data_IF_138859677317
#
_entry.id   IF_138859677317
#
_cell.length_a   1.000
_cell.length_b   1.000
_cell.length_c   1.000
_cell.angle_alpha   90.00
_cell.angle_beta   90.00
_cell.angle_gamma   90.00
#
_symmetry.space_group_name_H-M   'P 1'
#
loop_
_entity.id
_entity.type
_entity.pdbx_description
1 polymer ?
#
# COMPACT_ATOMS: atom_id res chain seq x y z
N UNK A 1 -36.54 -28.08 41.84
CA UNK A 1 -36.15 -27.98 40.15
C UNK A 1 -35.55 -26.90 40.60
N UNK A 2 -34.42 -26.90 40.50
CA UNK A 2 -33.78 -25.45 40.06
C UNK A 2 -33.13 -25.03 38.35
N UNK A 3 -33.55 -23.62 38.05
CA UNK A 3 -33.17 -23.54 36.87
C UNK A 3 -31.58 -23.67 36.97
N UNK A 4 -31.30 -24.00 35.18
CA UNK A 4 -29.85 -23.77 35.07
C UNK A 4 -29.67 -22.49 34.69
N UNK A 5 -28.41 -22.19 34.66
CA UNK A 5 -28.29 -21.32 33.90
C UNK A 5 -27.81 -20.72 32.19
N UNK A 6 -28.18 -19.91 31.24
CA UNK A 6 -28.39 -19.25 30.16
C UNK A 6 -26.94 -18.54 30.01
N UNK A 7 -26.14 -18.80 29.11
CA UNK A 7 -24.94 -17.81 28.73
C UNK A 7 -24.86 -17.50 27.73
N UNK A 8 -25.00 -15.94 27.36
CA UNK A 8 -24.72 -15.23 26.28
C UNK A 8 -23.44 -14.81 26.07
N UNK A 9 -22.86 -15.17 24.68
CA UNK A 9 -21.68 -14.66 24.09
C UNK A 9 -21.81 -13.95 22.85
N UNK A 10 -21.30 -12.33 23.40
CA UNK A 10 -21.63 -11.75 22.03
C UNK A 10 -20.19 -11.96 21.29
N UNK A 11 -20.83 -11.93 19.67
CA UNK A 11 -19.63 -11.77 18.93
C UNK A 11 -20.00 -10.81 18.15
N UNK A 12 -19.24 -10.62 17.22
CA UNK A 12 -18.80 -9.40 16.16
C UNK A 12 -19.03 -9.97 15.08
N UNK A 13 -20.12 -8.95 13.84
CA UNK A 13 -20.12 -9.97 12.91
C UNK A 13 -19.27 -8.52 11.97
N UNK A 14 -18.97 -8.82 10.79
CA UNK A 14 -18.06 -8.16 9.69
C UNK A 14 -19.11 -7.12 9.41
N UNK A 15 -18.62 -5.93 9.27
CA UNK A 15 -19.45 -4.82 8.51
C UNK A 15 -18.84 -4.26 7.34
N UNK A 16 -19.70 -4.17 6.23
CA UNK A 16 -19.04 -3.71 5.18
C UNK A 16 -18.12 -2.46 4.84
N UNK A 17 -18.36 -1.26 5.85
CA UNK A 17 -17.52 0.00 6.12
C UNK A 17 -16.34 -0.25 7.03
N UNK A 18 -16.97 -0.59 8.02
CA UNK A 18 -15.92 -0.35 9.54
C UNK A 18 -15.06 -1.66 9.82
N UNK A 19 -14.68 -1.66 10.27
CA UNK A 19 -13.80 -2.76 11.43
C UNK A 19 -13.08 -2.41 12.43
N UNK A 20 -13.71 -2.91 13.69
CA UNK A 20 -13.68 -2.51 14.96
C UNK A 20 -12.28 -2.98 15.36
N UNK A 21 -11.44 -2.33 16.51
CA UNK A 21 -10.60 -2.79 17.11
C UNK A 21 -11.25 -2.04 18.65
N UNK A 22 -11.39 -2.81 19.36
CA UNK A 22 -11.34 -2.45 20.89
C UNK A 22 -12.36 -1.21 21.04
N UNK A 23 -11.94 0.12 20.73
CA UNK A 23 -13.07 1.43 20.90
C UNK A 23 -12.89 1.46 19.81
N UNK A 24 -11.66 1.72 18.46
CA UNK A 24 -11.77 2.13 17.60
C UNK A 24 -12.22 1.49 16.54
N UNK A 25 -12.61 2.20 15.53
CA UNK A 25 -13.16 1.83 13.79
C UNK A 25 -11.88 2.12 13.05
N UNK A 26 -11.81 1.20 12.13
CA UNK A 26 -10.86 1.45 11.15
C UNK A 26 -11.67 1.17 9.42
N UNK A 27 -11.56 2.53 8.79
CA UNK A 27 -12.10 2.39 7.90
C UNK A 27 -10.72 2.11 6.44
N UNK A 28 -11.06 1.66 5.40
CA UNK A 28 -10.23 2.14 3.83
C UNK A 28 -10.81 3.16 3.20
N UNK A 29 -9.91 4.18 2.52
CA UNK A 29 -10.37 5.29 1.61
C UNK A 29 -9.39 5.53 0.35
N UNK A 30 -9.96 4.89 -0.96
CA UNK A 30 -9.22 4.69 -2.17
C UNK A 30 -9.42 6.40 -2.47
N UNK A 31 -8.65 7.29 -3.05
CA UNK A 31 -8.36 8.65 -3.55
C UNK A 31 -7.88 8.21 -4.96
N UNK A 32 -8.21 9.40 -5.59
CA UNK A 32 -7.25 9.63 -6.73
C UNK A 32 -5.72 10.47 -6.46
N UNK A 33 -5.29 10.63 -7.09
CA UNK A 33 -4.09 11.05 -7.11
C UNK A 33 -4.29 12.28 -7.17
N UNK A 34 -5.11 13.57 -7.70
CA UNK A 34 -5.65 14.72 -7.45
C UNK A 34 -6.23 14.89 -6.24
N UNK A 35 -6.91 14.08 -5.67
CA UNK A 35 -7.34 14.11 -4.61
C UNK A 35 -6.65 13.81 -3.26
N UNK A 36 -5.65 13.17 -3.51
CA UNK A 36 -4.67 12.57 -2.68
C UNK A 36 -3.30 14.36 -2.65
N UNK A 37 -3.46 14.92 -3.64
CA UNK A 37 -2.49 16.43 -3.84
C UNK A 37 -3.19 17.14 -3.46
N UNK A 38 -4.42 17.77 -4.48
CA UNK A 38 -5.11 19.12 -4.50
C UNK A 38 -5.81 19.29 -3.40
N UNK A 39 -6.60 17.66 -2.16
CA UNK A 39 -7.37 17.50 -1.70
C UNK A 39 -8.48 16.93 -2.10
N UNK A 40 -9.35 16.74 -0.68
CA UNK A 40 -10.35 15.98 -0.83
C UNK A 40 -11.36 15.91 0.21
N UNK A 41 -12.59 16.25 -0.53
CA UNK A 41 -13.67 16.00 0.93
C UNK A 41 -14.75 14.93 0.33
N UNK A 42 -15.44 14.34 1.31
CA UNK A 42 -16.35 12.91 1.42
C UNK A 42 -17.13 12.96 2.72
N UNK A 43 -18.08 11.86 2.31
CA UNK A 43 -19.17 11.38 4.01
C UNK A 43 -19.11 10.02 3.87
N UNK A 44 -18.89 9.78 5.23
CA UNK A 44 -19.54 8.60 5.65
C UNK A 44 -20.61 8.61 6.49
N UNK A 45 -21.67 7.75 6.35
CA UNK A 45 -22.45 7.77 7.26
C UNK A 45 -21.78 6.26 8.65
N UNK A 46 -21.94 7.43 9.79
CA UNK A 46 -21.78 6.68 10.56
C UNK A 46 -22.53 5.08 11.34
N UNK A 47 -22.19 4.97 11.98
CA UNK A 47 -22.77 3.65 13.38
C UNK A 47 -24.21 4.05 13.66
N UNK A 48 -23.92 5.66 14.27
CA UNK A 48 -25.12 6.01 14.90
C UNK A 48 -26.03 6.64 13.65
N UNK A 49 -26.09 6.58 12.57
CA UNK A 49 -26.71 7.06 11.95
C UNK A 49 -26.35 8.43 11.32
N UNK A 50 -25.74 9.34 11.96
CA UNK A 50 -24.94 10.51 11.10
C UNK A 50 -24.34 10.79 10.18
N UNK A 51 -24.04 11.61 9.35
CA UNK A 51 -23.20 11.81 8.39
C UNK A 51 -21.98 12.46 8.93
N UNK A 52 -20.53 11.98 8.57
CA UNK A 52 -19.48 12.29 9.06
C UNK A 52 -18.87 12.91 8.13
N UNK A 53 -18.78 14.24 7.64
CA UNK A 53 -17.94 14.65 6.94
C UNK A 53 -16.45 14.91 6.88
N UNK A 54 -15.92 14.34 6.62
CA UNK A 54 -13.97 14.12 6.07
C UNK A 54 -13.48 14.87 5.12
N UNK A 55 -12.39 16.28 5.53
CA UNK A 55 -12.08 16.56 4.68
C UNK A 55 -10.48 17.16 4.60
N UNK A 56 -9.84 17.14 3.95
CA UNK A 56 -7.92 17.03 3.87
C UNK A 56 -8.14 19.05 3.97
N UNK A 57 -6.97 19.14 4.97
CA UNK A 57 -6.24 21.40 4.70
C UNK A 57 -6.03 21.30 2.97
N UNK A 58 -5.91 22.43 2.63
CA UNK A 58 -5.27 22.94 2.01
C UNK A 58 -3.69 22.75 1.72
N UNK A 59 -3.06 22.29 0.79
CA UNK A 59 -1.43 22.10 1.25
C UNK A 59 -1.19 20.63 1.80
N UNK A 60 -2.21 19.44 2.33
CA UNK A 60 -1.66 18.46 3.25
C UNK A 60 -2.04 17.40 2.24
N UNK A 61 -0.53 17.00 1.67
CA UNK A 61 -0.75 15.49 0.79
C UNK A 61 -0.84 14.38 1.84
N UNK A 62 -1.61 13.62 0.70
CA UNK A 62 -1.88 11.87 1.27
C UNK A 62 -0.85 11.26 0.34
N UNK A 63 -0.10 10.85 1.50
CA UNK A 63 0.74 9.45 0.55
C UNK A 63 0.13 8.17 0.90
N UNK A 64 0.63 7.46 -0.54
CA UNK A 64 0.27 6.00 -0.60
C UNK A 64 0.82 5.47 0.61
N UNK A 65 2.02 5.18 1.21
CA UNK A 65 2.75 5.04 2.38
C UNK A 65 3.80 5.81 3.49
N UNK A 66 3.75 5.31 4.49
CA UNK A 66 4.54 6.37 5.31
C UNK A 66 6.00 5.50 4.75
N UNK A 67 6.91 6.22 5.21
CA UNK A 67 8.59 6.01 5.83
C UNK A 67 8.78 4.11 6.11
N UNK A 68 9.17 3.27 5.74
CA UNK A 68 9.34 1.83 5.77
C UNK A 68 8.18 0.96 4.96
N UNK A 69 7.50 1.54 4.18
CA UNK A 69 6.91 0.52 3.39
C UNK A 69 5.55 0.53 3.92
N UNK A 70 5.02 1.18 5.17
CA UNK A 70 3.93 1.30 6.05
C UNK A 70 2.67 1.78 5.12
N UNK A 71 1.83 1.89 5.25
CA UNK A 71 0.02 2.07 5.07
C UNK A 71 -0.23 3.51 5.81
N UNK A 72 -0.30 4.50 4.72
CA UNK A 72 -0.57 5.71 4.97
C UNK A 72 -1.89 6.01 5.93
N UNK A 73 -2.05 6.26 7.19
CA UNK A 73 -3.17 6.43 8.31
C UNK A 73 -3.40 7.96 8.62
N UNK A 74 -4.79 7.99 8.96
CA UNK A 74 -4.94 9.24 9.77
C UNK A 74 -6.05 9.20 10.57
N UNK A 75 -6.38 10.21 11.68
CA UNK A 75 -7.47 9.85 12.53
C UNK A 75 -8.29 10.72 12.88
N UNK A 76 -9.84 10.14 12.90
CA UNK A 76 -10.84 11.58 12.92
C UNK A 76 -10.90 11.13 15.04
N UNK A 77 -10.67 11.92 15.74
CA UNK A 77 -10.82 11.80 16.96
C UNK A 77 -11.98 11.88 16.89
N UNK A 78 -12.62 10.72 18.68
CA UNK A 78 -13.90 10.23 19.18
C UNK A 78 -14.79 10.27 18.23
N UNK A 79 -14.40 9.42 16.99
CA UNK A 79 -15.36 8.93 15.92
C UNK A 79 -15.32 7.09 15.91
N UNK A 80 -14.68 6.80 16.73
CA UNK A 80 -14.60 5.67 17.48
C UNK A 80 -16.21 4.71 17.96
N UNK A 81 -16.48 3.73 18.97
CA UNK A 81 -16.88 3.15 19.41
C UNK A 81 -16.86 3.63 21.13
N UNK A 82 -18.10 4.10 21.71
CA UNK A 82 -18.18 4.15 22.96
C UNK A 82 -17.08 3.16 24.09
N UNK A 83 -16.51 3.54 24.99
CA UNK A 83 -15.66 3.04 25.81
C UNK A 83 -16.56 2.38 26.66
N UNK A 84 -16.05 0.91 27.24
CA UNK A 84 -16.97 -0.01 28.19
C UNK A 84 -16.83 0.56 29.64
N UNK A 85 -17.80 0.66 29.99
CA UNK A 85 -18.42 1.21 31.25
C UNK A 85 -18.46 3.17 31.16
N UNK A 86 -17.95 3.38 29.89
CA UNK A 86 -18.20 5.17 30.24
C UNK A 86 -18.72 5.60 28.64
N UNK A 87 -19.92 5.72 28.34
CA UNK A 87 -20.17 5.73 27.08
C UNK A 87 -20.26 7.44 26.54
N UNK A 88 -19.42 8.55 26.94
CA UNK A 88 -19.19 9.52 27.01
C UNK A 88 -17.68 9.86 26.17
N UNK A 89 -16.78 8.63 26.52
CA UNK A 89 -14.92 8.58 25.97
C UNK A 89 -15.81 7.70 25.10
N UNK A 90 -15.52 8.08 23.59
CA UNK A 90 -14.81 7.20 22.56
C UNK A 90 -13.96 6.86 22.12
N UNK A 91 -13.65 5.79 21.31
CA UNK A 91 -12.57 5.56 20.27
C UNK A 91 -12.07 6.70 19.25
N UNK A 92 -11.47 6.21 18.28
CA UNK A 92 -11.02 7.16 17.42
C UNK A 92 -11.78 6.30 15.73
N UNK A 93 -11.60 6.74 14.66
CA UNK A 93 -12.17 6.52 13.70
C UNK A 93 -10.71 6.71 12.56
N UNK A 94 -9.94 5.86 12.34
CA UNK A 94 -9.22 5.67 11.56
C UNK A 94 -9.30 5.35 9.92
N UNK A 95 -8.38 5.94 9.43
CA UNK A 95 -8.84 6.29 7.53
C UNK A 95 -7.34 5.57 7.12
N UNK A 96 -7.57 4.75 6.64
CA UNK A 96 -6.05 4.00 5.98
C UNK A 96 -6.35 4.29 4.41
N UNK A 97 -5.62 5.22 3.97
CA UNK A 97 -5.40 5.52 2.56
C UNK A 97 -4.74 4.70 1.35
N UNK A 98 -5.60 4.67 0.29
CA UNK A 98 -4.87 4.52 -0.53
C UNK A 98 -5.43 5.05 -1.82
N UNK A 99 -3.91 5.12 -2.33
CA UNK A 99 -3.49 6.10 -3.70
C UNK A 99 -3.68 5.50 -5.10
N UNK A 100 -4.73 6.22 -5.76
CA UNK A 100 -4.75 5.36 -7.70
C UNK A 100 -4.16 6.28 -8.03
N UNK A 101 -3.26 5.84 -8.88
CA UNK A 101 -2.49 6.56 -10.00
C UNK A 101 -3.53 6.23 -11.37
N UNK A 102 -2.61 7.16 -12.31
CA UNK A 102 -3.48 7.23 -13.78
C UNK A 102 -2.70 6.09 -14.67
N UNK A 103 -3.61 5.59 -15.31
CA UNK A 103 -3.22 4.42 -16.20
C UNK A 103 -2.38 4.75 -17.31
N UNK A 104 -1.27 4.08 -17.87
CA UNK A 104 -0.45 4.09 -18.94
C UNK A 104 -1.69 5.05 -20.43
N UNK A 105 -0.88 6.42 -20.48
CA UNK A 105 -1.97 7.28 -21.87
C UNK A 105 -2.53 7.97 -21.22
N UNK A 106 -3.04 8.18 -19.52
CA UNK A 106 -4.01 9.30 -19.29
C UNK A 106 -3.71 10.56 -19.37
N UNK A 107 -2.08 10.59 -19.40
CA UNK A 107 -1.61 12.06 -19.59
C UNK A 107 -1.01 12.24 -20.74
N UNK A 108 -1.16 13.30 -21.38
CA UNK A 108 -0.81 13.96 -22.99
C UNK A 108 0.53 14.48 -22.99
N UNK A 109 1.44 14.79 -23.50
CA UNK A 109 2.09 15.71 -23.37
C UNK A 109 2.58 16.82 -22.63
N UNK A 110 1.37 17.55 -22.59
CA UNK A 110 0.49 18.78 -22.55
C UNK A 110 0.83 18.68 -21.01
N UNK A 111 0.01 17.72 -20.22
CA UNK A 111 -0.31 17.64 -18.82
C UNK A 111 0.91 17.39 -18.25
N UNK A 112 1.79 16.19 -18.85
CA UNK A 112 3.49 16.07 -18.31
C UNK A 112 3.96 17.06 -18.12
N UNK A 113 4.48 17.98 -19.23
CA UNK A 113 5.08 19.24 -19.21
C UNK A 113 4.59 19.96 -17.56
N UNK A 114 3.50 20.36 -17.58
CA UNK A 114 2.92 21.35 -16.39
C UNK A 114 3.26 20.69 -15.12
N UNK A 115 3.07 19.61 -14.97
CA UNK A 115 3.53 18.43 -13.97
C UNK A 115 5.27 18.69 -13.40
N UNK A 116 5.65 18.75 -14.65
CA UNK A 116 7.27 18.63 -14.33
C UNK A 116 7.40 20.03 -13.79
N UNK A 117 6.65 21.30 -14.28
CA UNK A 117 6.89 22.82 -13.83
C UNK A 117 6.30 22.29 -12.61
N UNK A 118 5.55 22.16 -11.73
CA UNK A 118 4.60 22.36 -10.24
C UNK A 118 4.90 21.59 -9.30
N UNK A 119 5.07 20.10 -9.74
CA UNK A 119 5.59 19.21 -8.89
C UNK A 119 7.09 19.52 -8.29
N UNK A 120 7.26 19.57 -7.02
CA UNK A 120 8.80 19.73 -6.42
C UNK A 120 9.94 17.96 -6.91
N UNK A 121 11.06 18.67 -7.40
CA UNK A 121 11.98 17.72 -7.49
C UNK A 121 11.62 16.94 -8.95
N UNK A 122 11.84 17.62 -9.98
CA UNK A 122 11.16 17.72 -11.32
C UNK A 122 12.26 16.63 -11.75
N UNK A 123 11.62 15.38 -12.86
CA UNK A 123 12.27 14.66 -13.48
C UNK A 123 13.38 15.62 -14.27
N UNK A 124 14.93 14.92 -13.43
CA UNK A 124 15.70 15.82 -14.79
C UNK A 124 16.20 14.51 -15.69
N UNK A 125 16.24 15.18 -17.10
CA UNK A 125 17.09 14.76 -18.17
C UNK A 125 18.15 13.92 -18.20
N UNK A 126 18.60 12.92 -18.15
CA UNK A 126 20.08 12.44 -18.05
C UNK A 126 20.21 12.27 -19.73
N UNK A 127 21.37 13.32 -19.88
CA UNK A 127 22.27 13.29 -21.04
C UNK A 127 22.95 11.89 -21.02
N UNK A 128 23.14 11.71 -22.54
CA UNK A 128 24.15 10.46 -22.67
C UNK A 128 25.01 10.49 -23.73
N UNK A 129 25.87 9.72 -23.93
CA UNK A 129 26.72 10.21 -25.50
C UNK A 129 25.96 8.83 -25.79
N UNK A 130 25.30 8.89 -27.33
CA UNK A 130 24.92 7.69 -28.09
C UNK A 130 26.04 7.02 -28.78
N UNK A 131 27.10 7.57 -29.04
CA UNK A 131 28.26 7.34 -29.65
C UNK A 131 29.12 6.44 -28.93
N UNK A 132 29.26 6.44 -27.36
CA UNK A 132 30.05 5.38 -26.48
C UNK A 132 29.71 3.95 -26.40
N UNK A 133 30.59 3.47 -26.86
CA UNK A 133 30.06 1.79 -26.70
C UNK A 133 29.81 1.04 -25.57
N UNK A 134 29.82 1.62 -24.38
CA UNK A 134 29.53 1.54 -23.00
C UNK A 134 28.13 2.06 -22.76
N UNK A 135 27.24 2.28 -23.42
CA UNK A 135 26.03 3.15 -23.34
C UNK A 135 24.82 1.94 -24.06
N UNK A 136 24.00 1.61 -22.93
CA UNK A 136 22.68 0.85 -24.30
C UNK A 136 21.52 1.54 -23.48
N UNK A 137 20.79 1.93 -24.14
CA UNK A 137 19.18 2.22 -23.96
C UNK A 137 18.42 0.98 -23.49
N UNK A 138 17.89 0.90 -22.77
CA UNK A 138 16.83 -0.52 -21.61
C UNK A 138 15.70 -0.19 -21.61
N UNK A 139 14.41 -0.23 -21.82
CA UNK A 139 13.55 -0.43 -21.52
C UNK A 139 12.52 -1.29 -20.63
N UNK A 140 11.67 -0.73 -20.06
CA UNK A 140 11.40 -1.49 -18.22
C UNK A 140 9.63 -2.60 -18.85
N UNK A 141 9.49 -3.38 -18.58
CA UNK A 141 8.90 -4.42 -18.55
C UNK A 141 8.09 -4.52 -17.58
N UNK A 142 6.29 -4.79 -17.20
CA UNK A 142 5.83 -5.17 -15.82
C UNK A 142 6.29 -6.56 -16.02
N UNK A 143 6.74 -7.04 -14.29
CA UNK A 143 7.00 -7.90 -13.36
C UNK A 143 6.51 -8.28 -12.35
N UNK A 144 6.41 -10.02 -12.21
CA UNK A 144 6.24 -10.34 -10.87
C UNK A 144 7.18 -10.89 -10.26
N UNK A 145 7.44 -10.06 -9.05
CA UNK A 145 8.19 -10.00 -8.02
C UNK A 145 8.58 -11.77 -7.80
N UNK A 146 8.07 -12.50 -8.07
CA UNK A 146 7.90 -14.05 -7.70
C UNK A 146 8.91 -14.77 -8.77
N UNK A 147 9.18 -13.80 -9.76
CA UNK A 147 9.85 -14.29 -10.67
C UNK A 147 11.32 -13.85 -10.42
N UNK A 148 11.33 -13.20 -9.92
CA UNK A 148 13.02 -12.27 -9.32
C UNK A 148 13.82 -13.68 -8.99
N UNK A 149 15.30 -13.58 -9.56
CA UNK A 149 16.28 -14.69 -9.14
C UNK A 149 15.80 -16.23 -10.07
N UNK A 150 14.57 -16.29 -10.33
CA UNK A 150 14.37 -17.84 -11.65
C UNK A 150 14.84 -17.30 -12.77
N UNK A 151 15.21 -16.52 -13.14
CA UNK A 151 15.95 -15.81 -14.69
C UNK A 151 17.45 -16.00 -14.58
N UNK A 152 17.95 -17.30 -15.69
CA UNK A 152 19.20 -17.56 -15.46
C UNK A 152 19.83 -18.94 -16.57
N UNK A 153 20.67 -19.29 -16.45
CA UNK A 153 20.77 -20.45 -17.45
C UNK A 153 20.76 -21.76 -16.77
N UNK A 154 19.83 -21.97 -16.50
CA UNK A 154 19.33 -23.31 -15.74
C UNK A 154 18.63 -24.33 -17.28
N UNK A 155 19.82 -24.12 -18.02
CA UNK A 155 19.49 -25.60 -18.96
C UNK A 155 20.62 -25.33 -20.14
N UNK A 156 22.13 -26.11 -19.34
CA UNK A 156 22.93 -26.42 -20.54
C UNK A 156 24.32 -27.50 -20.35
N UNK A 157 24.32 -27.86 -18.81
CA UNK A 157 25.78 -28.79 -18.92
C UNK A 157 24.77 -30.06 -17.78
N UNK A 158 23.49 -30.77 -17.97
CA UNK A 158 23.28 -32.58 -17.99
C UNK A 158 23.13 -33.37 -18.49
N UNK A 159 23.90 -32.50 -19.78
CA UNK A 159 24.43 -33.85 -21.04
C UNK A 159 26.18 -33.81 -20.79
N UNK A 160 26.76 -34.87 -20.57
CA UNK A 160 27.92 -35.24 -20.77
C UNK A 160 28.74 -35.30 -19.42
N UNK A 161 28.47 -35.99 -18.43
CA UNK A 161 29.63 -37.13 -18.29
C UNK A 161 29.26 -38.07 -17.48
N UNK A 162 29.25 -39.42 -18.03
CA UNK A 162 29.25 -40.81 -17.24
C UNK A 162 30.45 -41.15 -18.05
N UNK A 163 32.00 -40.58 -17.67
CA UNK A 163 32.63 -42.09 -16.83
C UNK A 163 33.49 -41.50 -16.27
N UNK A 164 34.06 -41.63 -15.07
CA UNK A 164 35.07 -41.87 -14.07
C UNK A 164 35.34 -41.37 -12.91
N UNK A 165 36.01 -41.81 -11.66
CA UNK A 165 35.25 -42.20 -10.40
C UNK A 165 36.25 -40.87 -9.46
N UNK A 166 35.42 -40.94 -8.52
CA UNK A 166 36.21 -40.13 -7.06
C UNK A 166 34.96 -38.98 -6.42
N UNK A 167 34.97 -39.35 -4.99
CA UNK A 167 34.44 -38.11 -4.25
C UNK A 167 35.07 -37.27 -3.68
N UNK A 168 34.88 -35.90 -3.72
CA UNK A 168 34.90 -34.90 -3.08
C UNK A 168 34.28 -33.81 -2.27
N UNK A 169 33.71 -34.64 -1.29
CA UNK A 169 32.41 -33.08 -0.59
C UNK A 169 33.77 -32.46 0.22
N UNK A 170 33.24 -31.42 -0.32
CA UNK A 170 34.00 -29.52 0.07
C UNK A 170 33.04 -29.10 0.71
N UNK A 171 32.65 -28.65 2.13
CA UNK A 171 31.87 -27.84 2.18
C UNK A 171 32.13 -26.64 3.00
N UNK A 172 31.95 -25.70 2.26
CA UNK A 172 32.09 -24.54 2.78
C UNK A 172 30.75 -23.64 3.66
N UNK A 173 31.89 -23.57 4.64
CA UNK A 173 30.59 -22.72 5.81
C UNK A 173 31.11 -21.35 5.82
N UNK A 174 30.06 -20.38 5.70
CA UNK A 174 29.92 -19.43 5.50
C UNK A 174 29.74 -18.54 7.05
N UNK A 175 30.38 -17.19 6.89
CA UNK A 175 30.50 -16.78 8.44
C UNK A 175 29.40 -15.46 8.26
#
# INVERSE_FOLDING_TARGET
MEAGDINFIVQEKEHDTFKRKGADLLITKTLSLNEALCGFQWTVKHLDGRQVVIKSKPGEVIKPETVGGKPFVKIVPNEGMPSHGNPFVKGNLYVLFRVEFPEDGDLDESTVSALKKTLPNPAMEVEYDLDDENVEEAHLELADVKNFGKGGAASRDAEYDSDDEGPGQVQCQQS
#
